data_IF_986118627082
#
_entry.id   IF_986118627082
#
_cell.length_a   1.000
_cell.length_b   1.000
_cell.length_c   1.000
_cell.angle_alpha   90.00
_cell.angle_beta   90.00
_cell.angle_gamma   90.00
#
_symmetry.space_group_name_H-M   'P 1'
#
loop_
_entity.id
_entity.type
_entity.pdbx_description
1 polymer ?
#
# COMPACT_ATOMS: atom_id res chain seq x y z
N UNK A 1 9.05 29.80 5.72
CA UNK A 1 9.10 30.64 5.07
C UNK A 1 8.89 30.13 3.76
N UNK A 2 8.49 30.76 2.17
CA UNK A 2 8.42 29.99 0.66
C UNK A 2 9.37 30.60 0.33
N UNK A 3 10.69 29.37 -0.60
CA UNK A 3 11.50 29.98 -1.62
C UNK A 3 11.14 30.29 -2.77
N UNK A 4 10.76 31.53 -3.19
CA UNK A 4 10.02 32.04 -4.51
C UNK A 4 11.29 32.42 -5.42
N UNK A 5 12.01 31.51 -6.05
CA UNK A 5 12.19 32.13 -7.32
C UNK A 5 11.48 33.05 -8.52
N UNK A 6 12.25 33.87 -8.93
CA UNK A 6 11.60 35.47 -9.50
C UNK A 6 10.94 34.99 -10.59
N UNK A 7 11.10 33.86 -10.80
CA UNK A 7 10.83 33.61 -12.40
C UNK A 7 9.64 32.46 -12.22
N UNK A 8 9.21 31.82 -11.67
CA UNK A 8 8.41 30.97 -10.92
C UNK A 8 7.13 31.72 -10.03
N UNK A 9 6.10 31.43 -10.45
CA UNK A 9 4.82 31.17 -9.95
C UNK A 9 4.03 30.43 -8.82
N UNK A 10 4.84 29.09 -8.74
CA UNK A 10 4.95 28.45 -7.77
C UNK A 10 6.02 28.47 -6.59
N UNK A 11 5.55 28.92 -5.33
CA UNK A 11 6.74 29.12 -4.33
C UNK A 11 6.70 27.81 -3.92
N UNK A 12 8.23 26.88 -3.70
CA UNK A 12 8.15 25.70 -2.88
C UNK A 12 8.52 26.06 -1.57
N UNK A 13 7.67 25.06 -0.42
CA UNK A 13 7.34 25.27 0.85
C UNK A 13 9.17 25.18 1.26
N UNK A 14 9.57 25.90 2.12
CA UNK A 14 10.92 25.81 2.42
C UNK A 14 11.85 24.58 3.01
N UNK A 15 10.54 23.75 4.04
CA UNK A 15 10.98 22.31 4.62
C UNK A 15 9.83 21.14 4.14
N UNK A 16 9.47 20.89 3.56
CA UNK A 16 8.85 19.60 3.02
C UNK A 16 9.37 18.28 2.58
N UNK A 17 9.42 17.20 2.60
CA UNK A 17 9.10 15.98 2.03
C UNK A 17 8.14 15.57 1.33
N UNK A 18 8.71 15.63 0.02
CA UNK A 18 7.15 15.35 -0.90
C UNK A 18 6.89 13.34 -0.58
N UNK A 19 5.96 13.16 -0.52
CA UNK A 19 5.80 11.53 -0.37
C UNK A 19 5.19 11.00 -1.12
N UNK A 20 5.80 10.24 -1.99
CA UNK A 20 5.57 9.21 -2.97
C UNK A 20 5.11 7.65 -2.83
N UNK A 21 3.72 7.31 -2.97
CA UNK A 21 3.68 5.70 -2.69
C UNK A 21 3.15 5.00 -3.77
N UNK A 22 3.72 3.57 -3.44
CA UNK A 22 3.42 2.46 -4.57
C UNK A 22 2.89 1.59 -4.05
N UNK A 23 2.04 0.67 -4.65
CA UNK A 23 1.98 -0.38 -4.21
C UNK A 23 0.79 -1.04 -4.82
N UNK A 24 -0.17 -1.60 -4.06
CA UNK A 24 -1.21 -2.41 -4.20
C UNK A 24 -2.58 -1.91 -3.65
N UNK A 25 -3.90 -2.79 -3.65
CA UNK A 25 -5.05 -2.16 -2.96
C UNK A 25 -4.83 -1.22 -1.51
N UNK A 26 -3.90 -1.73 -0.70
CA UNK A 26 -4.09 -0.90 0.52
C UNK A 26 -3.55 0.07 0.82
N UNK A 27 -3.32 0.76 -0.45
CA UNK A 27 -2.28 2.20 -0.89
C UNK A 27 -3.20 2.89 -2.28
N UNK A 28 -3.96 1.96 -2.88
CA UNK A 28 -4.25 2.42 -4.16
C UNK A 28 -5.34 3.67 -3.80
N UNK A 29 -5.60 4.60 -3.77
CA UNK A 29 -6.44 5.84 -3.56
C UNK A 29 -7.18 6.44 -4.58
N UNK A 30 -7.24 5.36 -5.93
CA UNK A 30 -7.94 5.19 -7.19
C UNK A 30 -7.69 5.94 -8.76
N UNK A 31 -6.49 4.89 -8.55
CA UNK A 31 -5.63 5.24 -9.95
C UNK A 31 -6.46 4.21 -10.60
N UNK A 32 -7.41 3.05 -10.60
CA UNK A 32 -8.01 1.79 -10.82
C UNK A 32 -8.79 2.03 -11.60
N UNK A 33 -9.52 3.44 -11.00
CA UNK A 33 -10.68 4.01 -11.76
C UNK A 33 -10.33 5.05 -13.54
N UNK A 34 -9.05 4.82 -13.71
CA UNK A 34 -8.48 5.38 -14.81
C UNK A 34 -7.98 4.54 -15.74
N UNK A 35 -8.37 3.12 -15.44
CA UNK A 35 -7.65 2.02 -16.36
C UNK A 35 -8.81 1.09 -16.89
N UNK A 36 -8.75 0.43 -17.79
CA UNK A 36 -9.42 -0.38 -18.23
C UNK A 36 -9.47 -1.71 -17.63
N UNK A 37 -10.23 -2.06 -16.78
CA UNK A 37 -10.18 -3.05 -15.76
C UNK A 37 -11.94 -3.75 -15.44
N UNK A 38 -11.32 -4.43 -14.23
CA UNK A 38 -12.97 -4.88 -14.26
C UNK A 38 -13.67 -4.68 -12.31
N UNK A 39 -14.79 -4.34 -12.25
CA UNK A 39 -14.95 -4.17 -10.53
C UNK A 39 -13.99 -4.58 -9.53
N UNK A 40 -14.15 -5.87 -9.47
CA UNK A 40 -12.63 -6.51 -8.68
C UNK A 40 -11.77 -5.46 -8.28
N UNK A 41 -11.27 -4.99 -9.07
CA UNK A 41 -10.28 -4.07 -9.43
C UNK A 41 -9.92 -2.77 -8.91
N UNK A 42 -11.97 -2.26 -8.64
CA UNK A 42 -12.31 -1.36 -8.58
C UNK A 42 -12.82 -0.91 -6.88
N UNK A 43 -12.94 0.36 -6.70
CA UNK A 43 -13.92 0.86 -5.32
C UNK A 43 -14.51 2.27 -5.30
N UNK A 44 -14.76 2.03 -6.41
CA UNK A 44 -15.51 3.59 -7.08
C UNK A 44 -16.98 3.69 -7.23
N UNK A 45 -17.39 2.31 -6.43
CA UNK A 45 -19.03 2.18 -5.89
C UNK A 45 -19.44 2.37 -3.98
N UNK A 46 -20.74 2.54 -3.96
CA UNK A 46 -20.69 2.37 -2.55
C UNK A 46 -21.37 1.27 -2.27
N UNK A 47 -20.63 0.73 -0.98
CA UNK A 47 -20.08 1.57 0.15
C UNK A 47 -19.03 2.06 0.35
N UNK A 48 -18.19 1.83 -0.69
CA UNK A 48 -16.86 3.10 -0.55
C UNK A 48 -16.74 3.74 -0.12
N UNK A 49 -15.63 4.46 0.79
CA UNK A 49 -15.93 5.83 0.97
C UNK A 49 -16.97 6.74 1.58
N UNK A 50 -17.41 5.86 2.14
CA UNK A 50 -18.95 6.27 3.07
C UNK A 50 -18.83 7.13 4.27
N UNK A 51 -17.41 7.08 4.79
CA UNK A 51 -17.22 7.91 6.25
C UNK A 51 -16.65 8.77 5.89
N UNK A 52 -15.13 8.67 5.58
CA UNK A 52 -14.05 10.15 5.69
C UNK A 52 -14.99 11.03 4.19
N UNK A 53 -14.73 10.81 2.69
CA UNK A 53 -14.93 11.28 1.80
C UNK A 53 -16.56 11.23 1.56
N UNK A 54 -17.50 10.79 1.96
CA UNK A 54 -18.82 10.94 1.62
C UNK A 54 -19.34 10.35 0.24
N UNK A 55 -18.57 9.82 -0.44
CA UNK A 55 -18.58 9.50 -1.98
C UNK A 55 -17.19 7.88 -2.26
N UNK A 56 -17.52 7.38 -3.50
CA UNK A 56 -16.25 6.54 -3.72
C UNK A 56 -15.40 6.84 -4.11
N UNK A 57 -14.30 7.32 -3.98
CA UNK A 57 -12.98 7.95 -4.14
C UNK A 57 -12.16 6.75 -5.04
N UNK A 58 -12.52 5.52 -4.94
CA UNK A 58 -11.62 4.43 -5.28
C UNK A 58 -10.34 3.55 -4.69
N UNK A 59 -10.88 4.08 -3.05
CA UNK A 59 -10.07 3.74 -2.03
C UNK A 59 -10.50 2.28 -1.64
N UNK A 60 -10.22 1.37 -1.58
CA UNK A 60 -10.58 -0.10 -0.51
C UNK A 60 -10.63 0.04 0.37
N UNK A 61 -11.49 1.12 1.26
CA UNK A 61 -12.27 1.56 2.43
C UNK A 61 -13.28 2.14 2.87
N UNK A 62 -13.96 2.18 3.77
CA UNK A 62 -15.20 3.49 4.13
C UNK A 62 -14.28 4.61 4.24
N UNK A 63 -13.12 5.22 4.06
CA UNK A 63 -12.68 6.14 4.05
C UNK A 63 -11.32 6.22 3.87
N UNK A 64 -10.56 6.66 4.25
CA UNK A 64 -9.18 7.31 4.45
C UNK A 64 -8.87 5.97 4.53
N UNK A 65 -6.89 5.32 3.97
CA UNK A 65 -6.13 4.32 3.47
C UNK A 65 -5.24 5.04 4.77
N UNK A 66 -4.08 3.76 4.47
CA UNK A 66 -2.67 4.71 5.84
C UNK A 66 -2.00 5.28 4.97
N UNK A 67 -1.68 5.22 3.31
CA UNK A 67 -1.15 6.40 3.00
C UNK A 67 -1.65 7.72 2.94
N UNK A 68 -3.28 8.07 3.28
CA UNK A 68 -3.81 9.14 3.76
C UNK A 68 -3.32 9.93 4.85
N UNK A 69 -3.54 8.86 5.78
CA UNK A 69 -3.50 9.09 7.49
C UNK A 69 -2.06 9.69 7.30
N UNK A 70 -0.60 8.83 6.88
CA UNK A 70 0.51 9.20 6.80
C UNK A 70 0.58 10.81 6.00
N UNK A 71 -0.09 10.71 5.54
CA UNK A 71 -0.06 12.27 4.67
C UNK A 71 -0.33 13.47 5.78
N UNK A 72 -1.37 12.90 6.15
CA UNK A 72 -2.08 14.17 7.58
C UNK A 72 -0.90 13.74 7.91
N UNK A 73 -0.31 13.28 9.08
CA UNK A 73 0.36 13.27 9.99
C UNK A 73 1.98 13.89 9.74
N UNK A 74 1.85 13.82 8.05
CA UNK A 74 3.34 14.80 7.46
C UNK A 74 3.01 15.99 7.46
N UNK A 75 1.72 16.37 7.51
CA UNK A 75 1.06 18.01 6.95
C UNK A 75 0.77 17.87 5.96
N UNK A 76 1.05 17.40 5.58
CA UNK A 76 1.07 17.30 3.53
C UNK A 76 -0.74 17.20 3.36
N UNK A 77 -1.32 17.63 2.16
CA UNK A 77 -2.49 17.11 1.80
C UNK A 77 -2.27 15.78 1.61
N UNK A 78 -3.95 15.72 1.26
CA UNK A 78 -4.74 14.28 0.56
C UNK A 78 -3.98 14.38 -0.62
N UNK A 79 -3.32 12.84 -1.23
CA UNK A 79 -1.97 12.88 -2.07
C UNK A 79 -3.06 12.39 -3.68
N UNK A 80 -3.34 13.15 -4.75
CA UNK A 80 -3.80 12.15 -5.56
C UNK A 80 -3.67 10.88 -6.06
N UNK A 81 -4.26 10.51 -6.79
CA UNK A 81 -3.78 9.58 -7.98
C UNK A 81 -3.04 9.86 -8.96
N UNK A 82 -1.72 9.31 -9.24
CA UNK A 82 -1.11 9.59 -10.48
C UNK A 82 -1.73 9.55 -12.02
N UNK A 83 -2.72 9.12 -12.24
CA UNK A 83 -4.14 9.24 -13.25
C UNK A 83 -4.88 9.67 -13.23
N UNK A 84 -5.43 10.44 -12.31
CA UNK A 84 -6.28 12.02 -12.37
C UNK A 84 -6.17 12.79 -13.26
N UNK A 85 -7.13 12.86 -14.04
CA UNK A 85 -7.52 14.16 -14.81
C UNK A 85 -6.93 15.73 -14.58
N UNK A 86 -6.97 16.07 -15.31
CA UNK A 86 -5.79 17.67 -14.80
C UNK A 86 -4.43 17.88 -14.58
N UNK A 87 -3.89 19.36 -14.63
CA UNK A 87 -2.94 19.83 -14.05
C UNK A 87 -2.21 19.32 -12.77
N UNK A 88 -1.94 18.18 -12.01
CA UNK A 88 -1.59 18.07 -10.92
C UNK A 88 -0.40 18.15 -10.77
N UNK A 89 0.16 19.48 -9.58
CA UNK A 89 1.59 19.50 -9.33
C UNK A 89 1.90 18.54 -8.32
N UNK A 90 2.56 17.47 -8.38
CA UNK A 90 3.42 16.62 -7.64
C UNK A 90 4.51 17.26 -6.45
N UNK A 91 4.50 18.47 -6.37
CA UNK A 91 5.67 19.14 -5.26
C UNK A 91 5.31 18.78 -4.11
N UNK A 92 3.80 17.85 -3.66
CA UNK A 92 3.71 17.00 -2.28
C UNK A 92 3.74 15.77 -2.18
N UNK A 93 4.73 15.12 -3.39
CA UNK A 93 3.62 13.55 -4.19
C UNK A 93 3.05 13.23 -4.70
N UNK A 94 2.74 12.32 -4.80
CA UNK A 94 1.23 11.19 -5.49
C UNK A 94 1.91 9.93 -5.09
N UNK A 95 0.13 9.62 -5.46
CA UNK A 95 0.32 8.14 -5.19
C UNK A 95 0.06 7.42 -6.77
N UNK A 96 1.11 5.95 -7.12
CA UNK A 96 0.86 4.85 -8.00
C UNK A 96 0.41 4.04 -7.50
N UNK A 97 -0.16 3.43 -6.83
CA UNK A 97 -0.41 2.26 -6.26
C UNK A 97 -1.69 2.41 -7.26
N UNK A 98 -1.99 0.45 -6.92
CA UNK A 98 -2.69 -0.23 -8.02
C UNK A 98 -3.38 -1.18 -7.41
N UNK A 99 -4.71 -1.36 -6.98
CA UNK A 99 -5.45 -2.33 -6.47
C UNK A 99 -5.29 -3.79 -7.44
N UNK A 100 -4.69 -4.78 -6.40
CA UNK A 100 -4.17 -5.78 -7.04
C UNK A 100 -3.38 -6.21 -8.05
N UNK A 101 -2.11 -4.70 -7.81
CA UNK A 101 -0.72 -5.09 -8.24
C UNK A 101 0.40 -5.68 -7.35
N UNK A 102 0.92 -6.71 -8.20
CA UNK A 102 1.90 -7.05 -7.46
C UNK A 102 3.72 -6.95 -7.50
N UNK A 103 4.64 -7.18 -6.91
CA UNK A 103 6.04 -7.20 -7.35
C UNK A 103 6.61 -7.52 -8.61
N UNK A 104 5.38 -8.76 -9.12
CA UNK A 104 5.90 -9.20 -10.09
C UNK A 104 4.66 -8.82 -11.51
N UNK A 105 5.47 -8.35 -12.65
CA UNK A 105 4.30 -8.03 -13.80
C UNK A 105 3.29 -8.78 -14.04
N UNK A 106 3.48 -10.08 -13.77
CA UNK A 106 2.47 -11.47 -14.35
C UNK A 106 1.60 -11.22 -13.47
N UNK A 107 1.50 -10.67 -11.95
CA UNK A 107 0.59 -10.55 -11.10
C UNK A 107 -0.53 -9.78 -11.14
N UNK A 108 -2.05 -10.15 -11.59
CA UNK A 108 -2.92 -9.73 -12.33
C UNK A 108 -2.63 -8.78 -13.74
N UNK A 109 -2.31 -9.29 -14.89
CA UNK A 109 -1.68 -9.04 -15.57
C UNK A 109 -2.52 -8.30 -16.96
N UNK A 110 -2.46 -7.24 -16.79
CA UNK A 110 -3.28 -6.47 -18.18
C UNK A 110 -4.57 -6.31 -16.88
N UNK A 111 -4.55 -5.97 -16.42
CA UNK A 111 -5.84 -5.99 -15.65
C UNK A 111 -5.58 -4.21 -14.49
N UNK A 112 -3.99 -4.36 -13.91
CA UNK A 112 -3.40 -3.84 -13.01
C UNK A 112 -2.36 -2.44 -13.63
N UNK A 113 -1.86 -1.85 -12.68
CA UNK A 113 -0.42 -0.74 -13.02
C UNK A 113 0.50 -1.82 -12.28
N UNK A 114 1.29 -2.33 -12.81
CA UNK A 114 2.30 -3.56 -12.21
C UNK A 114 3.37 -2.46 -11.66
N UNK A 115 4.22 -2.67 -10.53
CA UNK A 115 5.14 -1.76 -9.85
C UNK A 115 6.35 -1.29 -11.16
N UNK A 116 6.59 -1.91 -12.07
CA UNK A 116 7.67 -1.50 -13.09
C UNK A 116 6.93 -0.22 -13.60
N UNK A 117 5.57 -0.44 -13.91
CA UNK A 117 4.40 0.68 -14.41
C UNK A 117 4.35 2.00 -13.31
N UNK A 118 4.28 1.65 -11.87
CA UNK A 118 4.84 2.55 -10.79
C UNK A 118 5.96 3.02 -11.28
N UNK A 119 6.67 2.78 -11.10
CA UNK A 119 8.32 3.62 -11.17
C UNK A 119 8.42 4.08 -12.49
N UNK A 120 7.86 3.79 -13.71
CA UNK A 120 7.98 4.43 -14.67
C UNK A 120 6.97 5.94 -14.38
N UNK A 121 6.03 6.09 -14.28
CA UNK A 121 5.31 7.03 -13.66
C UNK A 121 6.47 7.97 -12.76
N UNK A 122 6.36 7.62 -11.66
CA UNK A 122 7.79 8.01 -10.93
C UNK A 122 9.02 8.61 -11.71
N UNK A 123 9.64 8.26 -12.84
CA UNK A 123 10.25 8.77 -13.70
C UNK A 123 9.64 10.09 -14.41
N UNK A 124 8.36 10.20 -15.18
CA UNK A 124 7.53 10.72 -15.99
C UNK A 124 7.64 12.02 -14.83
N UNK A 125 7.43 11.99 -13.63
CA UNK A 125 6.76 13.08 -12.06
C UNK A 125 8.73 13.63 -12.57
N UNK A 126 9.98 13.07 -11.97
CA UNK A 126 11.15 13.94 -12.53
C UNK A 126 11.20 14.31 -13.58
N UNK A 127 10.69 14.00 -14.63
CA UNK A 127 10.91 15.04 -16.03
C UNK A 127 10.39 15.79 -16.06
N UNK A 128 9.08 15.89 -15.77
CA UNK A 128 8.27 17.18 -14.81
C UNK A 128 8.67 18.02 -14.42
N UNK A 129 9.15 17.20 -12.86
CA UNK A 129 10.05 18.76 -12.09
C UNK A 129 11.42 18.93 -12.54
N UNK A 130 12.24 18.35 -13.90
CA UNK A 130 13.13 18.93 -14.53
C UNK A 130 12.93 19.46 -15.54
N UNK A 131 12.06 19.42 -16.29
CA UNK A 131 11.53 20.62 -16.78
C UNK A 131 11.27 22.08 -16.53
N UNK A 132 10.51 22.10 -15.81
CA UNK A 132 9.41 23.09 -14.41
C UNK A 132 10.80 23.74 -13.86
N UNK A 133 11.21 22.80 -12.98
CA UNK A 133 12.25 23.70 -12.10
C UNK A 133 14.05 23.72 -12.05
N UNK A 134 14.09 22.85 -12.84
CA UNK A 134 15.33 22.54 -13.94
C UNK A 134 15.76 21.03 -12.83
N UNK A 135 17.09 20.59 -13.32
CA UNK A 135 17.41 19.37 -12.71
C UNK A 135 18.29 19.26 -11.67
N UNK A 136 18.64 20.46 -10.93
CA UNK A 136 19.55 20.85 -9.95
C UNK A 136 18.09 20.33 -8.35
N UNK A 137 17.20 21.25 -8.99
CA UNK A 137 16.45 21.41 -8.25
C UNK A 137 15.57 19.83 -7.88
N UNK A 138 14.90 19.51 -8.63
CA UNK A 138 14.39 18.15 -9.19
C UNK A 138 15.00 17.22 -8.38
N UNK A 139 16.34 16.95 -8.69
CA UNK A 139 17.05 16.34 -7.59
C UNK A 139 16.95 15.97 -6.27
N UNK A 140 16.89 17.67 -6.06
CA UNK A 140 16.77 18.07 -4.69
C UNK A 140 15.67 17.67 -4.24
N UNK A 141 14.62 17.87 -4.53
CA UNK A 141 13.34 17.49 -4.27
C UNK A 141 13.11 15.56 -3.89
N UNK A 142 13.60 15.32 -5.27
CA UNK A 142 13.64 13.35 -5.24
C UNK A 142 14.45 13.15 -3.67
N UNK A 143 15.03 13.33 -3.30
CA UNK A 143 16.28 12.91 -2.60
C UNK A 143 15.89 13.30 -1.51
N UNK A 144 15.09 14.59 -1.17
CA UNK A 144 14.35 14.56 0.10
C UNK A 144 12.98 13.96 0.44
N UNK A 145 12.21 13.73 -0.58
CA UNK A 145 11.40 12.77 -0.47
C UNK A 145 11.37 11.55 0.43
N UNK A 146 9.97 10.60 0.70
CA UNK A 146 9.79 9.52 1.59
C UNK A 146 8.95 8.62 0.11
N UNK A 147 9.42 7.81 0.00
CA UNK A 147 8.91 6.59 -0.98
C UNK A 147 8.50 5.80 0.10
N UNK A 148 7.00 5.16 0.09
CA UNK A 148 6.06 4.51 0.67
C UNK A 148 5.75 3.75 0.08
N UNK A 149 6.51 2.14 0.83
CA UNK A 149 5.53 0.76 -0.34
C UNK A 149 4.40 -0.33 0.66
N UNK A 150 3.80 -0.93 0.00
CA UNK A 150 3.41 -1.95 0.69
C UNK A 150 2.85 -2.82 -0.63
N UNK A 151 3.20 -3.74 -0.94
CA UNK A 151 3.13 -4.68 -1.78
C UNK A 151 3.98 -5.95 -2.21
N UNK A 152 3.25 -7.13 -3.17
CA UNK A 152 3.88 -8.34 -2.15
C UNK A 152 2.66 -9.46 -2.02
N UNK A 153 1.72 -9.38 -1.58
CA UNK A 153 0.67 -9.92 -1.01
C UNK A 153 -0.48 -10.94 -2.25
N UNK A 154 -0.56 -9.72 -2.95
CA UNK A 154 -1.12 -9.96 -4.47
C UNK A 154 -0.37 -10.94 -5.42
N UNK A 155 0.81 -10.98 -5.18
CA UNK A 155 1.81 -12.15 -5.76
C UNK A 155 1.92 -13.80 -5.33
N UNK A 156 1.00 -13.51 -3.82
CA UNK A 156 1.17 -15.09 -3.46
C UNK A 156 -0.19 -15.14 -3.51
N UNK A 157 -1.47 -14.45 -3.56
CA UNK A 157 -2.55 -14.74 -3.92
C UNK A 157 -2.93 -15.37 -5.27
N UNK A 158 -1.88 -15.36 -6.20
CA UNK A 158 -2.00 -16.23 -7.07
C UNK A 158 -1.71 -17.38 -6.94
N UNK A 159 -1.35 -18.43 -6.04
CA UNK A 159 -1.31 -19.45 -5.06
C UNK A 159 -2.23 -20.22 -5.03
N UNK A 160 -3.54 -19.29 -4.65
CA UNK A 160 -4.95 -19.86 -4.65
C UNK A 160 -5.71 -20.15 -5.37
N UNK A 161 -5.08 -19.59 -6.75
CA UNK A 161 -6.18 -19.77 -8.01
C UNK A 161 -5.90 -21.09 -8.42
N UNK A 162 -6.84 -22.06 -8.47
CA UNK A 162 -6.54 -23.50 -9.07
C UNK A 162 -6.57 -23.54 -10.64
N UNK A 163 -7.01 -22.30 -11.09
CA UNK A 163 -6.60 -21.72 -12.57
C UNK A 163 -5.60 -20.92 -12.98
N UNK A 164 -4.71 -21.01 -12.12
CA UNK A 164 -3.36 -19.77 -12.50
C UNK A 164 -2.41 -20.52 -13.20
N UNK A 165 -2.16 -20.11 -14.30
CA UNK A 165 -1.46 -20.57 -15.55
C UNK A 165 0.11 -19.90 -15.22
N UNK A 166 0.11 -19.81 -14.06
CA UNK A 166 1.71 -19.30 -13.47
C UNK A 166 2.21 -20.20 -13.42
N UNK A 167 3.23 -20.99 -14.34
CA UNK A 167 4.36 -21.79 -14.66
C UNK A 167 5.30 -21.84 -13.52
N UNK A 168 5.08 -21.15 -12.32
CA UNK A 168 5.40 -20.64 -11.40
C UNK A 168 4.78 -21.43 -9.57
N UNK A 169 4.25 -22.31 -10.08
CA UNK A 169 3.12 -23.40 -8.59
C UNK A 169 5.08 -24.13 -8.22
N UNK A 170 5.86 -23.30 -7.90
CA UNK A 170 6.74 -24.18 -6.91
C UNK A 170 6.77 -24.76 -5.91
N UNK A 171 6.77 -26.41 -5.45
CA UNK A 171 7.11 -26.36 -4.17
C UNK A 171 7.72 -26.02 -3.38
N UNK A 172 8.77 -24.86 -3.86
CA UNK A 172 9.42 -24.24 -3.69
C UNK A 172 8.89 -22.70 -3.09
N UNK A 173 8.17 -22.49 -1.86
CA UNK A 173 8.14 -21.04 -1.52
C UNK A 173 9.00 -20.24 -1.82
N UNK A 174 10.15 -20.45 -0.95
CA UNK A 174 11.19 -19.65 -0.87
C UNK A 174 11.74 -19.24 -1.82
N UNK A 175 11.52 -20.00 -3.45
CA UNK A 175 12.40 -19.71 -4.49
C UNK A 175 11.65 -18.37 -5.03
N UNK A 176 9.97 -18.97 -4.83
CA UNK A 176 9.05 -17.68 -5.14
C UNK A 176 9.46 -16.66 -4.65
N UNK A 177 8.95 -16.65 -3.34
CA UNK A 177 9.45 -15.67 -2.65
C UNK A 177 10.95 -14.87 -3.03
N UNK A 178 11.65 -15.11 -3.18
CA UNK A 178 12.90 -14.75 -4.25
C UNK A 178 12.79 -14.08 -5.63
N UNK A 179 12.54 -14.59 -5.94
CA UNK A 179 11.47 -13.88 -7.09
C UNK A 179 10.68 -12.67 -6.85
N UNK A 180 10.02 -12.40 -5.92
CA UNK A 180 9.10 -11.20 -5.73
C UNK A 180 9.77 -10.39 -4.60
N UNK A 181 10.96 -10.74 -3.98
CA UNK A 181 12.07 -9.66 -3.65
C UNK A 181 12.72 -9.32 -4.15
N UNK A 182 13.14 -10.30 -5.51
CA UNK A 182 14.11 -9.49 -6.74
C UNK A 182 13.84 -8.05 -7.31
N UNK A 183 12.43 -8.48 -7.74
CA UNK A 183 11.62 -7.60 -8.47
C UNK A 183 11.05 -6.14 -7.92
N UNK A 184 11.09 -6.40 -6.56
CA UNK A 184 10.69 -5.50 -5.89
C UNK A 184 12.21 -5.06 -5.59
N UNK A 185 13.42 -5.17 -5.10
CA UNK A 185 14.54 -4.76 -5.27
C UNK A 185 15.19 -4.12 -6.24
N UNK A 186 14.77 -4.69 -7.29
CA UNK A 186 14.94 -3.81 -8.87
C UNK A 186 14.47 -2.37 -9.08
N UNK A 187 13.00 -2.23 -8.07
CA UNK A 187 11.81 -1.14 -8.86
C UNK A 187 12.93 -0.51 -7.66
N UNK A 188 13.09 -0.91 -6.22
CA UNK A 188 13.75 0.13 -5.03
C UNK A 188 14.81 1.10 -5.86
N UNK A 189 15.84 0.19 -6.74
CA UNK A 189 17.12 0.69 -7.18
C UNK A 189 17.07 1.36 -8.00
N UNK A 190 15.66 1.52 -9.03
CA UNK A 190 15.48 2.52 -10.03
C UNK A 190 15.44 3.44 -9.74
N UNK A 191 14.17 3.76 -8.55
CA UNK A 191 14.28 4.72 -7.55
C UNK A 191 15.28 5.67 -7.24
N UNK A 192 16.18 4.82 -6.76
CA UNK A 192 17.21 5.29 -6.08
C UNK A 192 18.18 5.96 -7.04
N UNK A 193 18.28 5.48 -8.10
CA UNK A 193 19.11 5.76 -9.32
C UNK A 193 18.16 7.00 -10.18
N UNK A 194 16.84 7.00 -9.70
CA UNK A 194 16.06 8.92 -10.21
C UNK A 194 16.29 9.66 -9.38
N UNK A 195 16.88 8.90 -8.03
CA UNK A 195 17.28 10.30 -7.08
C UNK A 195 16.76 9.89 -5.53
N UNK A 196 15.74 9.31 -5.63
CA UNK A 196 15.31 8.46 -3.89
C UNK A 196 16.35 7.94 -3.16
N UNK A 197 16.50 8.64 -1.94
CA UNK A 197 17.38 7.61 -0.88
C UNK A 197 16.36 7.70 0.37
N UNK A 198 15.23 8.28 1.06
CA UNK A 198 14.29 7.21 1.89
C UNK A 198 13.24 6.23 1.65
N UNK A 199 13.22 5.43 2.00
CA UNK A 199 12.05 4.65 1.85
C UNK A 199 11.35 3.84 3.11
N UNK A 200 10.16 4.13 3.06
CA UNK A 200 9.32 3.30 3.66
C UNK A 200 8.42 2.21 3.71
N UNK A 201 8.67 1.04 4.39
CA UNK A 201 7.66 0.06 3.85
C UNK A 201 7.07 -0.66 5.24
N UNK A 202 5.75 -0.91 4.88
CA UNK A 202 4.68 -1.83 5.52
C UNK A 202 5.14 -3.57 4.70
N UNK A 203 5.53 -4.42 5.88
CA UNK A 203 5.77 -5.46 5.39
C UNK A 203 4.33 -6.29 5.62
N UNK A 204 4.44 -7.31 4.90
CA UNK A 204 3.25 -8.04 4.32
C UNK A 204 2.53 -9.14 5.28
N UNK A 205 1.10 -8.09 5.30
CA UNK A 205 0.36 -8.55 6.72
C UNK A 205 0.38 -10.30 6.82
N UNK A 206 -0.53 -10.59 8.12
CA UNK A 206 -1.13 -12.31 7.91
C UNK A 206 -1.65 -12.67 6.72
N UNK A 207 -1.41 -12.57 5.49
CA UNK A 207 -2.74 -12.31 4.58
C UNK A 207 -3.35 -13.79 4.66
N UNK A 208 -3.16 -15.11 5.19
CA UNK A 208 -3.97 -16.05 5.61
C UNK A 208 -4.96 -15.56 6.75
N UNK A 209 -5.15 -14.49 7.47
CA UNK A 209 -6.02 -14.04 8.55
C UNK A 209 -7.26 -13.08 7.64
N UNK A 210 -7.37 -12.95 6.33
CA UNK A 210 -8.06 -11.89 5.90
C UNK A 210 -9.31 -12.93 5.50
N UNK A 211 -10.43 -12.42 5.68
CA UNK A 211 -11.80 -12.80 5.64
C UNK A 211 -11.92 -13.65 4.53
N UNK A 212 -11.77 -13.52 3.15
CA UNK A 212 -10.90 -13.70 2.44
C UNK A 212 -10.90 -15.05 2.11
N UNK A 213 -9.25 -15.03 2.65
CA UNK A 213 -8.18 -16.55 2.62
C UNK A 213 -8.99 -17.29 3.25
N UNK A 214 -9.73 -17.32 4.56
CA UNK A 214 -10.22 -18.02 5.93
C UNK A 214 -11.38 -18.62 5.61
N UNK A 215 -12.12 -18.22 4.28
CA UNK A 215 -13.32 -19.09 3.63
C UNK A 215 -13.03 -20.16 2.99
N UNK A 216 -11.58 -20.28 2.31
CA UNK A 216 -10.80 -21.58 1.75
C UNK A 216 -11.01 -22.47 2.84
N UNK A 217 -10.32 -22.26 4.16
CA UNK A 217 -10.08 -23.30 5.09
C UNK A 217 -11.20 -23.98 5.51
N UNK A 218 -11.13 -24.83 5.86
CA UNK A 218 -12.33 -26.06 6.26
C UNK A 218 -12.53 -25.59 7.96
N UNK A 219 -13.59 -24.96 8.05
CA UNK A 219 -14.17 -24.54 9.11
C UNK A 219 -13.99 -23.18 9.65
N UNK A 220 -13.06 -21.90 8.71
CA UNK A 220 -12.60 -21.20 8.82
C UNK A 220 -12.11 -20.47 10.56
N UNK A 221 -11.74 -21.24 11.49
CA UNK A 221 -11.94 -20.53 12.84
C UNK A 221 -10.72 -19.99 12.87
N UNK A 222 -10.00 -20.42 12.44
CA UNK A 222 -8.31 -20.34 12.44
C UNK A 222 -7.71 -19.26 11.14
N UNK A 223 -6.81 -18.39 11.02
CA UNK A 223 -6.20 -18.43 9.86
C UNK A 223 -5.12 -19.17 9.26
N UNK A 224 -5.26 -18.84 7.82
CA UNK A 224 -4.79 -19.95 6.76
C UNK A 224 -2.99 -19.94 6.62
N UNK A 225 -2.43 -20.52 8.16
CA UNK A 225 -1.44 -20.65 8.57
C UNK A 225 -0.28 -21.26 7.12
N UNK A 226 -0.47 -21.66 6.36
CA UNK A 226 0.34 -21.58 5.01
C UNK A 226 0.85 -19.99 4.45
N UNK A 227 -0.21 -19.36 3.95
CA UNK A 227 0.20 -18.38 3.42
C UNK A 227 0.36 -17.57 4.49
N UNK A 228 0.49 -16.99 5.82
CA UNK A 228 0.69 -16.78 6.88
C UNK A 228 2.63 -16.86 7.04
N UNK A 229 2.64 -17.98 6.46
CA UNK A 229 4.03 -18.27 6.61
C UNK A 229 4.91 -18.04 5.66
N UNK A 230 4.45 -17.78 4.17
CA UNK A 230 4.74 -17.20 3.17
C UNK A 230 4.91 -15.75 3.20
N UNK A 231 4.23 -15.26 3.73
CA UNK A 231 3.96 -14.07 3.94
C UNK A 231 5.58 -13.72 5.50
N UNK A 232 5.38 -14.51 6.17
CA UNK A 232 6.87 -14.38 7.20
C UNK A 232 8.13 -14.39 6.22
N UNK A 233 8.21 -15.75 5.47
CA UNK A 233 9.06 -15.87 4.88
C UNK A 233 9.72 -14.67 3.64
N UNK A 234 8.87 -13.57 3.17
CA UNK A 234 8.94 -12.62 2.43
C UNK A 234 9.20 -11.34 3.54
N UNK A 235 8.75 -11.43 4.27
CA UNK A 235 9.17 -10.22 5.36
C UNK A 235 10.82 -10.64 5.91
N UNK A 236 10.93 -11.87 6.24
CA UNK A 236 12.31 -11.76 6.16
C UNK A 236 13.44 -11.82 5.21
N UNK A 237 12.85 -11.96 3.80
CA UNK A 237 13.86 -11.43 2.99
C UNK A 237 13.69 -10.28 2.39
N UNK A 238 12.30 -9.64 2.69
CA UNK A 238 12.88 -8.30 2.72
C UNK A 238 13.47 -7.67 3.69
N UNK A 239 13.93 -7.76 5.23
CA UNK A 239 14.25 -7.32 5.67
C UNK A 239 15.81 -7.38 5.54
N UNK A 240 16.55 -8.77 5.26
CA UNK A 240 17.76 -8.92 4.95
C UNK A 240 18.28 -7.70 3.57
N UNK A 241 17.49 -7.68 2.68
CA UNK A 241 17.90 -6.89 1.45
C UNK A 241 18.15 -5.46 1.92
N UNK A 242 16.98 -4.89 2.20
CA UNK A 242 17.11 -3.39 2.86
C UNK A 242 18.34 -3.37 3.49
N UNK A 243 18.69 -3.72 4.53
CA UNK A 243 20.00 -4.10 4.91
C UNK A 243 20.97 -4.22 4.08
N UNK A 244 20.82 -4.55 3.19
CA UNK A 244 22.63 -5.14 2.28
C UNK A 244 22.30 -3.99 1.20
N UNK A 245 21.00 -3.25 0.69
CA UNK A 245 20.86 -1.73 0.22
C UNK A 245 21.85 -0.61 0.82
N UNK A 246 21.03 -0.60 2.38
CA UNK A 246 21.88 0.54 3.23
C UNK A 246 23.22 0.29 3.02
N UNK A 247 23.72 -1.07 3.07
CA UNK A 247 25.17 -0.78 2.86
C UNK A 247 26.09 -0.79 1.43
N UNK A 248 25.25 -0.91 0.48
CA UNK A 248 25.31 -0.84 -0.57
C UNK A 248 25.53 0.54 -1.53
N UNK A 249 24.10 1.28 -1.55
CA UNK A 249 23.80 2.12 -1.44
C UNK A 249 24.34 3.81 -1.10
N UNK A 250 24.62 4.61 -0.88
CA UNK A 250 25.41 6.04 -0.45
C UNK A 250 24.16 6.37 -0.11
N UNK A 251 23.80 6.86 1.05
CA UNK A 251 23.13 8.02 1.74
C UNK A 251 21.14 7.10 1.76
N UNK A 252 21.62 5.87 0.93
CA UNK A 252 20.14 4.71 1.42
C UNK A 252 19.35 4.90 2.61
N UNK A 253 18.30 5.10 3.03
CA UNK A 253 17.80 5.18 4.50
C UNK A 253 16.03 4.70 4.39
N UNK A 254 15.93 3.42 5.33
CA UNK A 254 14.86 3.20 5.42
C UNK A 254 14.03 2.77 6.24
N UNK A 255 12.78 2.66 6.64
CA UNK A 255 11.75 2.07 7.82
C UNK A 255 10.95 1.29 7.43
N UNK A 256 11.39 0.13 7.91
CA UNK A 256 10.01 -1.00 8.05
C UNK A 256 9.05 -1.16 9.40
N UNK A 257 7.57 -1.15 9.35
CA UNK A 257 7.41 -1.30 10.35
C UNK A 257 6.71 -3.02 9.74
N UNK A 258 7.29 -3.86 10.98
CA UNK A 258 6.31 -5.07 10.97
C UNK A 258 5.05 -4.80 11.71
N UNK A 259 4.10 -4.65 10.28
CA UNK A 259 2.96 -4.95 10.02
C UNK A 259 2.17 -5.88 10.32
N UNK A 260 3.14 -7.21 10.24
CA UNK A 260 2.46 -8.65 10.13
C UNK A 260 1.65 -8.86 11.68
N UNK A 261 3.25 -8.36 12.32
CA UNK A 261 3.22 -8.58 14.15
C UNK A 261 2.64 -7.46 14.71
N UNK A 262 1.95 -6.30 14.54
CA UNK A 262 0.86 -5.74 14.64
C UNK A 262 0.11 -6.08 14.46
N UNK A 263 -0.04 -6.11 13.54
CA UNK A 263 -1.38 -6.71 12.77
C UNK A 263 -2.07 -7.51 13.58
N UNK A 264 -1.16 -8.90 14.08
CA UNK A 264 -1.22 -10.29 14.23
C UNK A 264 -2.02 -9.94 15.62
N UNK A 265 -1.84 -8.83 16.13
CA UNK A 265 -1.62 -8.49 17.80
C UNK A 265 -3.31 -7.87 17.66
N UNK A 266 -3.61 -7.46 17.24
CA UNK A 266 -4.85 -6.60 16.93
C UNK A 266 -6.18 -7.45 16.91
N UNK A 267 -5.54 -8.59 15.61
CA UNK A 267 -6.10 -9.33 15.00
C UNK A 267 -6.84 -10.59 16.16
N UNK A 268 -5.84 -10.65 16.89
CA UNK A 268 -5.94 -11.99 18.10
C UNK A 268 -6.56 -11.32 19.38
N UNK A 269 -6.50 -9.63 19.54
CA UNK A 269 -7.03 -8.79 20.60
C UNK A 269 -7.40 -7.35 20.41
N UNK A 270 -8.83 -7.94 20.05
CA UNK A 270 -8.61 -6.49 19.42
C UNK A 270 -9.59 -5.79 20.20
N UNK A 271 -10.18 -5.74 21.02
CA UNK A 271 -10.58 -4.66 22.27
C UNK A 271 -9.78 -3.88 22.56
N UNK A 272 -8.28 -4.99 23.13
CA UNK A 272 -6.68 -3.91 23.56
C UNK A 272 -6.62 -3.31 22.67
N UNK A 273 -7.05 -3.17 21.29
CA UNK A 273 -6.93 -1.59 20.40
C UNK A 273 -7.85 -1.38 19.99
N UNK A 274 -9.20 -1.21 20.57
CA UNK A 274 -10.30 -0.49 20.42
C UNK A 274 -11.10 -0.84 19.10
N UNK A 275 -10.66 -2.15 18.89
CA UNK A 275 -11.93 -3.04 18.28
C UNK A 275 -12.58 -4.22 18.65
N UNK A 276 -13.87 -4.23 18.16
CA UNK A 276 -14.65 -4.98 18.82
C UNK A 276 -14.44 -6.16 17.88
N UNK A 277 -14.61 -6.57 16.68
CA UNK A 277 -14.46 -7.66 15.36
C UNK A 277 -13.28 -7.26 14.28
N UNK A 278 -12.16 -8.02 14.50
CA UNK A 278 -11.09 -8.24 13.94
C UNK A 278 -11.14 -9.74 12.58
N UNK A 279 -12.36 -10.67 12.98
CA UNK A 279 -12.04 -11.60 12.14
C UNK A 279 -13.20 -11.63 11.14
N UNK A 280 -14.24 -10.80 11.17
CA UNK A 280 -15.27 -10.59 9.86
C UNK A 280 -15.37 -9.29 9.61
N UNK A 281 -15.60 -9.21 7.84
CA UNK A 281 -15.46 -7.56 7.26
C UNK A 281 -16.94 -6.90 7.04
N UNK A 282 -16.82 -5.62 7.81
CA UNK A 282 -18.13 -4.98 7.59
C UNK A 282 -19.02 -4.95 6.52
N UNK A 283 -18.06 -5.37 5.32
CA UNK A 283 -19.05 -5.22 3.75
C UNK A 283 -18.80 -6.37 3.22
N UNK A 284 -19.82 -7.51 3.00
CA UNK A 284 -19.66 -8.60 2.25
C UNK A 284 -20.38 -9.50 2.26
N UNK A 285 -20.70 -10.40 2.00
CA UNK A 285 -21.76 -11.79 2.50
C UNK A 285 -21.09 -12.96 2.73
N UNK A 286 -21.72 -14.41 2.87
CA UNK A 286 -20.57 -15.66 3.33
C UNK A 286 -20.66 -15.55 4.52
N UNK A 287 -19.34 -16.56 4.98
CA UNK A 287 -18.84 -16.93 6.54
C UNK A 287 -17.88 -15.33 6.56
N UNK A 288 -17.81 -15.61 7.66
CA UNK A 288 -17.05 -13.96 7.75
C UNK A 288 -16.87 -12.57 6.77
N UNK A 289 -18.20 -12.52 5.98
CA UNK A 289 -18.58 -11.74 5.08
C UNK A 289 -16.90 -11.87 4.08
N UNK A 290 -17.06 -13.28 4.04
CA UNK A 290 -15.37 -13.03 2.85
C UNK A 290 -15.57 -13.28 1.86
N UNK A 291 -16.81 -13.24 1.51
CA UNK A 291 -16.78 -13.35 -0.28
C UNK A 291 -16.86 -12.01 -0.91
N UNK A 292 -16.00 -11.60 -1.91
CA UNK A 292 -16.00 -10.28 -2.50
C UNK A 292 -17.41 -9.87 -3.14
N UNK A 293 -18.29 -9.79 -2.50
CA UNK A 293 -19.47 -9.05 -2.83
C UNK A 293 -19.53 -7.42 -2.08
N UNK A 294 -19.00 -7.02 -1.51
CA UNK A 294 -18.97 -5.41 -1.34
C UNK A 294 -19.45 -4.32 -2.42
N UNK A 295 -20.85 -4.30 -2.73
CA UNK A 295 -21.11 -2.98 -3.66
C UNK A 295 -20.76 -3.79 -4.72
N UNK A 296 -20.93 -2.42 -5.97
CA UNK A 296 -20.74 -2.84 -7.31
C UNK A 296 -21.59 -3.46 -8.02
N UNK A 297 -21.27 -3.90 -9.39
CA UNK A 297 -21.56 -4.52 -10.15
C UNK A 297 -20.47 -6.06 -9.96
N UNK A 298 -20.34 -6.69 -8.71
CA UNK A 298 -19.89 -7.91 -8.62
C UNK A 298 -20.56 -9.15 -9.19
N UNK A 299 -19.59 -10.16 -9.08
CA UNK A 299 -20.57 -11.65 -9.68
C UNK A 299 -21.85 -11.86 -8.51
N UNK A 300 -21.41 -11.59 -7.24
CA UNK A 300 -22.67 -11.70 -5.71
C UNK A 300 -23.02 -10.35 -6.06
N UNK A 301 -24.25 -10.51 -5.67
CA UNK A 301 -24.85 -8.53 -5.74
C UNK A 301 -24.96 -8.34 -4.47
N UNK A 302 -25.28 -9.59 -3.46
CA UNK A 302 -26.09 -9.29 -1.96
C UNK A 302 -25.28 -9.17 -1.16
N UNK A 303 -24.84 -7.88 -0.14
CA UNK A 303 -24.05 -8.04 0.42
C UNK A 303 -24.57 -7.37 1.54
N UNK A 304 -24.09 -7.55 3.10
CA UNK A 304 -24.62 -7.54 4.02
C UNK A 304 -23.32 -6.19 4.63
N UNK A 305 -24.16 -4.96 5.34
CA UNK A 305 -22.93 -3.98 6.04
C UNK A 305 -23.58 -3.89 7.37
N UNK A 306 -22.10 -3.94 7.94
CA UNK A 306 -22.24 -3.30 10.08
C UNK A 306 -22.71 -2.43 10.05
N UNK A 307 -23.51 -2.61 11.35
CA UNK A 307 -24.05 -1.57 12.16
C UNK A 307 -23.20 -0.02 12.48
N UNK A 308 -21.94 -0.57 12.90
CA UNK A 308 -20.74 0.28 13.11
C UNK A 308 -19.54 -0.23 12.76
N UNK A 309 -18.83 0.50 11.31
CA UNK A 309 -17.49 0.46 10.73
C UNK A 309 -16.29 0.70 12.04
N UNK A 310 -16.71 1.31 12.63
CA UNK A 310 -15.32 1.77 13.49
C UNK A 310 -15.03 0.87 14.55
N UNK A 311 -15.85 -0.35 14.65
CA UNK A 311 -15.69 -1.77 15.36
C UNK A 311 -15.24 -2.78 14.43
N UNK A 312 -14.80 -3.05 13.76
CA UNK A 312 -14.57 -3.21 13.18
C UNK A 312 -13.14 -3.54 12.12
N UNK A 313 -12.22 -4.00 12.02
CA UNK A 313 -10.37 -4.41 11.36
C UNK A 313 -10.68 -4.14 10.25
N UNK A 314 -11.57 -4.68 9.35
CA UNK A 314 -11.51 -5.14 8.04
C UNK A 314 -12.95 -4.30 7.58
N UNK A 315 -12.97 -3.79 6.64
CA UNK A 315 -14.55 -3.18 5.62
C UNK A 315 -14.99 -4.00 4.97
N UNK A 316 -14.28 -4.85 3.83
CA UNK A 316 -14.20 -6.00 3.09
C UNK A 316 -13.49 -7.43 3.38
N UNK A 317 -13.81 -7.57 2.36
CA UNK A 317 -12.83 -9.22 2.93
C UNK A 317 -11.82 -9.71 2.44
N UNK A 318 -10.77 -8.09 2.33
CA UNK A 318 -9.09 -8.23 2.50
C UNK A 318 -8.16 -6.78 2.95
N UNK A 319 -9.51 -5.76 2.61
CA UNK A 319 -8.76 -4.34 3.38
C UNK A 319 -9.34 -3.77 4.70
N UNK A 320 -8.70 -3.03 4.98
CA UNK A 320 -8.80 -2.14 6.17
C UNK A 320 -9.87 -1.10 5.95
N UNK A 321 -10.60 -0.82 7.55
CA UNK A 321 -11.07 0.25 7.53
C UNK A 321 -10.37 1.64 7.66
N UNK A 322 -11.30 2.94 7.85
CA UNK A 322 -10.76 3.74 7.78
C UNK A 322 -9.70 4.20 9.60
N UNK A 323 -10.43 3.41 10.16
CA UNK A 323 -10.04 3.81 11.73
C UNK A 323 -8.77 2.99 11.43
N UNK A 324 -9.09 1.61 11.31
CA UNK A 324 -7.59 0.52 11.27
C UNK A 324 -6.49 1.04 10.52
N UNK A 325 -6.76 2.03 9.14
CA UNK A 325 -5.93 2.53 8.67
C UNK A 325 -4.93 3.73 9.54
N UNK A 326 -6.07 4.59 9.68
CA UNK A 326 -5.59 5.38 10.86
C UNK A 326 -4.44 4.91 11.82
N UNK A 327 -5.13 3.79 13.03
CA UNK A 327 -4.15 3.16 13.51
C UNK A 327 -2.92 2.62 13.12
N UNK A 328 -2.85 1.99 12.05
CA UNK A 328 -1.64 1.31 11.96
C UNK A 328 -0.30 2.64 11.32
N UNK A 329 -1.34 3.71 10.44
CA UNK A 329 -0.57 4.85 9.84
C UNK A 329 0.05 5.48 11.31
N UNK A 330 -0.44 5.51 12.29
CA UNK A 330 0.26 5.94 13.68
C UNK A 330 1.37 5.23 14.23
N UNK A 331 1.36 3.95 13.73
CA UNK A 331 2.32 3.07 14.05
C UNK A 331 3.62 3.19 13.23
N UNK A 332 3.09 3.52 11.90
CA UNK A 332 4.46 3.79 11.32
C UNK A 332 5.34 4.94 11.19
N UNK A 333 4.33 5.88 11.79
CA UNK A 333 5.23 6.95 11.92
C UNK A 333 5.19 8.02 12.61
N UNK A 334 5.59 7.15 14.34
CA UNK A 334 6.06 7.43 15.49
C UNK A 334 6.49 6.15 16.37
N UNK A 335 5.82 4.97 16.04
CA UNK A 335 6.33 3.67 16.89
C UNK A 335 7.86 4.08 17.31
N UNK A 336 7.94 2.99 18.16
CA UNK A 336 9.56 2.71 18.52
C UNK A 336 10.22 1.64 17.88
N UNK A 337 11.46 1.21 18.30
CA UNK A 337 12.05 0.17 17.39
C UNK A 337 11.90 -0.92 17.16
N UNK A 338 10.81 -1.07 18.02
CA UNK A 338 10.52 -2.91 18.06
C UNK A 338 9.39 -3.42 17.40
N UNK A 339 8.58 -1.93 16.83
CA UNK A 339 7.76 -2.39 15.99
C UNK A 339 8.07 -1.49 14.59
N UNK A 340 8.63 -0.09 14.36
CA UNK A 340 9.18 -0.02 12.89
C UNK A 340 10.66 0.22 13.33
N UNK A 341 11.82 -0.18 12.11
CA UNK A 341 12.89 0.37 12.39
C UNK A 341 13.65 -0.01 10.76
N UNK A 342 14.82 0.55 11.27
CA UNK A 342 15.98 1.38 11.94
C UNK A 342 15.36 2.94 12.23
N UNK A 343 14.62 3.30 11.41
CA UNK A 343 13.76 4.51 11.45
C UNK A 343 12.34 4.05 11.13
N UNK A 344 11.46 5.11 12.24
CA UNK A 344 10.21 5.62 11.92
C UNK A 344 9.79 6.85 10.54
N UNK A 345 8.55 6.22 10.00
CA UNK A 345 8.55 7.71 8.97
C UNK A 345 8.73 8.72 9.05
N UNK A 346 8.02 9.47 10.60
CA UNK A 346 8.35 10.91 11.04
C UNK A 346 9.97 11.28 11.04
N UNK A 347 10.73 10.44 11.38
CA UNK A 347 12.15 9.92 11.12
C UNK A 347 12.64 10.38 10.14
N UNK A 348 12.41 9.33 9.09
CA UNK A 348 12.68 9.81 7.21
C UNK A 348 12.29 11.04 7.20
N UNK A 349 11.06 11.38 7.33
CA UNK A 349 10.96 12.96 7.04
C UNK A 349 11.67 14.19 7.43
N UNK A 350 12.28 13.46 8.82
CA UNK A 350 12.57 14.67 9.51
C UNK A 350 14.28 14.67 8.41
N UNK A 351 14.78 13.92 8.03
CA UNK A 351 16.08 13.24 7.83
C UNK A 351 17.03 14.48 6.74
#
# INVERSE_FOLDING_TARGET
>A
MTQCHSSITTCLPEKHAALFILGDSLFDNGNNNYINTTTSYQANYPPYGETFFKYPSGRFSDGRMIPDAVAELAKLPILPPYLHPGNVEYVYGVNFASGGAGALRETSQGMVIDLKTQVSYLKNVKNLFSQRFGHAIAEEILSKSVYLFNIGANDYGSLLDPNSTSVLLPVDHQGFVDIVIGNLTDAIKEIYNVGGKKFGFLNVPPIGCSPAVRILVNNGSTCFEEFSAIARLHNNALSKRLHELEKQLKGFKYSVMDFYSAFSQVFNNPTKYGFKVASVGCCGSGPYRGVDSCGGNKGIKEYELCDNVNEHLFFDSHHLTDRASEYFAELIWNANRTVTSPYNLKQLFEL
#
